data_IF_053475046867
#
_entry.id   IF_053475046867
#
_cell.length_a   1.000
_cell.length_b   1.000
_cell.length_c   1.000
_cell.angle_alpha   90.00
_cell.angle_beta   90.00
_cell.angle_gamma   90.00
#
_symmetry.space_group_name_H-M   'P 1'
#
loop_
_entity.id
_entity.type
_entity.pdbx_description
1 polymer ?
#
# COMPACT_ATOMS: atom_id res chain seq x y z
N UNK A 1 20.20 14.04 -5.32
CA UNK A 1 19.27 14.10 -3.86
C UNK A 1 18.64 12.73 -4.24
N UNK A 2 19.56 11.54 -3.44
CA UNK A 2 18.73 9.81 -3.21
C UNK A 2 18.12 10.24 -1.50
N UNK A 3 17.38 10.16 -1.91
CA UNK A 3 16.29 9.67 -0.54
C UNK A 3 17.02 8.32 -0.36
N UNK A 4 17.02 8.08 1.40
CA UNK A 4 17.08 6.77 1.55
C UNK A 4 15.85 6.05 2.43
N UNK A 5 15.62 4.86 2.57
CA UNK A 5 14.77 4.42 3.01
C UNK A 5 15.68 3.35 4.76
N UNK A 6 15.34 3.72 5.61
CA UNK A 6 15.86 3.43 6.49
C UNK A 6 15.01 2.23 7.51
N UNK A 7 14.93 1.25 7.68
CA UNK A 7 14.41 0.04 7.89
C UNK A 7 14.79 -0.11 9.75
N UNK A 8 13.98 -1.01 10.03
CA UNK A 8 13.65 -1.22 11.30
C UNK A 8 15.20 -1.55 12.05
N UNK A 9 15.91 -2.30 11.77
CA UNK A 9 16.80 -2.62 12.23
C UNK A 9 18.52 -1.89 11.67
N UNK A 10 17.69 -0.49 11.53
CA UNK A 10 18.71 0.84 10.75
C UNK A 10 19.36 0.38 9.79
N UNK A 11 19.04 -0.85 8.62
CA UNK A 11 19.44 -0.63 7.75
C UNK A 11 19.12 0.54 6.69
N UNK A 12 19.81 0.76 6.19
CA UNK A 12 19.21 2.01 4.82
C UNK A 12 19.34 1.18 3.75
N UNK A 13 18.59 1.68 2.44
CA UNK A 13 18.90 1.27 1.57
C UNK A 13 18.39 2.63 0.49
N UNK A 14 19.43 2.91 -0.14
CA UNK A 14 19.14 3.79 -1.13
C UNK A 14 18.33 3.60 -2.59
N UNK A 15 17.01 4.76 -2.51
CA UNK A 15 16.34 4.42 -3.31
C UNK A 15 16.58 4.94 -4.66
N UNK A 16 16.31 4.12 -5.69
CA UNK A 16 16.63 4.52 -7.46
C UNK A 16 15.69 5.44 -7.57
N UNK A 17 14.44 5.84 -7.24
CA UNK A 17 14.00 7.48 -7.42
C UNK A 17 12.40 7.15 -6.66
N UNK A 18 11.67 8.44 -7.31
CA UNK A 18 10.27 8.00 -6.97
C UNK A 18 9.44 8.60 -7.73
N UNK A 19 8.09 7.16 -8.22
CA UNK A 19 7.10 7.50 -9.17
C UNK A 19 6.18 7.56 -8.72
N UNK A 20 5.33 7.96 -9.57
CA UNK A 20 3.76 8.49 -9.12
C UNK A 20 3.14 7.82 -10.04
N UNK A 21 2.01 6.91 -9.22
CA UNK A 21 1.38 5.95 -10.43
C UNK A 21 -0.48 6.53 -10.03
N UNK A 22 -1.30 5.86 -10.93
CA UNK A 22 -2.34 5.86 -10.30
C UNK A 22 -2.77 3.84 -9.30
N UNK A 23 -2.91 4.23 -8.61
CA UNK A 23 -3.03 2.87 -7.85
C UNK A 23 -4.82 2.55 -7.62
N UNK A 24 -5.17 1.74 -8.14
CA UNK A 24 -7.26 0.89 -7.58
C UNK A 24 -6.89 0.07 -6.78
N UNK A 25 -7.70 0.37 -6.06
CA UNK A 25 -7.94 -0.44 -4.62
C UNK A 25 -9.52 -1.14 -5.15
N UNK A 26 -9.53 -2.10 -4.49
CA UNK A 26 -11.20 -3.32 -4.45
C UNK A 26 -11.47 -3.89 -6.03
N UNK A 27 -12.43 -4.45 -5.96
CA UNK A 27 -13.43 -4.69 -7.57
C UNK A 27 -14.41 -3.86 -7.69
N UNK A 28 -14.77 -3.65 -8.62
CA UNK A 28 -16.16 -3.39 -9.02
C UNK A 28 -16.92 -3.79 -8.60
N UNK A 29 -18.14 -2.39 -8.16
CA UNK A 29 -18.43 -1.47 -8.41
C UNK A 29 -17.83 -0.92 -7.59
N UNK A 30 -17.01 -1.40 -5.88
CA UNK A 30 -16.82 -0.47 -5.02
C UNK A 30 -14.96 -0.04 -5.35
N UNK A 31 -14.83 0.23 -6.81
CA UNK A 31 -13.47 0.84 -6.31
C UNK A 31 -13.05 2.22 -6.32
N UNK A 32 -11.56 2.59 -6.06
CA UNK A 32 -11.09 3.75 -5.60
C UNK A 32 -9.73 3.77 -6.37
N UNK A 33 -9.49 4.69 -7.25
CA UNK A 33 -7.90 5.14 -7.84
C UNK A 33 -7.68 6.42 -7.12
N UNK A 34 -6.46 5.97 -6.79
CA UNK A 34 -5.68 7.11 -6.10
C UNK A 34 -4.43 7.46 -6.57
N UNK A 35 -3.89 8.84 -6.53
CA UNK A 35 -2.76 8.83 -7.44
C UNK A 35 -1.12 8.65 -6.24
N UNK A 36 -0.59 7.85 -6.47
CA UNK A 36 0.36 7.12 -5.02
C UNK A 36 1.79 7.64 -5.43
N UNK A 37 2.90 8.45 -4.55
CA UNK A 37 3.99 8.58 -4.87
C UNK A 37 4.81 7.09 -3.97
N UNK A 38 5.41 6.45 -5.02
CA UNK A 38 6.18 5.57 -4.39
C UNK A 38 7.70 5.67 -4.47
N UNK A 39 8.54 5.34 -3.41
CA UNK A 39 9.93 5.31 -3.39
C UNK A 39 10.20 4.13 -4.27
N UNK A 40 11.36 3.75 -5.23
CA UNK A 40 11.58 2.42 -5.91
C UNK A 40 13.11 2.22 -5.41
N UNK A 41 13.10 0.87 -4.83
CA UNK A 41 14.37 0.45 -4.33
C UNK A 41 14.94 -0.81 -4.58
N UNK A 42 16.02 -1.08 -4.71
CA UNK A 42 16.32 -2.40 -5.54
C UNK A 42 16.71 -3.26 -4.25
N UNK A 43 15.77 -3.89 -3.90
CA UNK A 43 15.58 -4.75 -2.77
C UNK A 43 15.19 -6.07 -2.56
N UNK A 44 16.24 -7.26 -2.78
CA UNK A 44 15.52 -8.32 -2.18
C UNK A 44 14.54 -8.94 -1.32
N UNK A 45 13.18 -8.80 -1.60
CA UNK A 45 11.95 -8.69 -0.93
C UNK A 45 10.92 -9.89 -1.62
N UNK A 46 10.33 -10.09 -0.97
CA UNK A 46 9.01 -10.95 -1.42
C UNK A 46 7.68 -10.36 -1.61
N UNK A 47 7.90 -8.71 -1.32
CA UNK A 47 6.57 -7.69 -1.41
C UNK A 47 7.25 -6.88 -2.23
N UNK A 48 6.27 -6.71 -3.57
CA UNK A 48 6.72 -5.71 -4.78
C UNK A 48 6.25 -4.57 -4.11
N UNK A 49 5.53 -4.05 -3.56
CA UNK A 49 4.46 -2.69 -3.24
C UNK A 49 4.14 -2.99 -1.41
N UNK A 50 4.61 -1.79 -0.97
CA UNK A 50 4.20 -1.40 0.33
C UNK A 50 3.64 -0.13 0.78
N UNK A 51 2.59 0.19 1.29
CA UNK A 51 1.59 0.76 1.35
C UNK A 51 1.79 1.44 2.70
N UNK A 52 2.52 2.83 2.65
CA UNK A 52 2.56 3.41 3.64
C UNK A 52 0.94 4.05 4.57
N UNK A 53 1.15 4.39 5.39
CA UNK A 53 0.12 5.52 6.13
C UNK A 53 -0.13 6.61 5.32
N UNK A 54 0.47 7.54 5.03
CA UNK A 54 -0.25 8.68 3.65
C UNK A 54 -0.77 7.81 2.82
N UNK A 55 -1.06 6.97 2.26
CA UNK A 55 -1.65 6.30 1.14
C UNK A 55 -3.40 5.66 2.05
N UNK A 56 -3.01 5.43 2.69
CA UNK A 56 -3.76 4.80 3.36
C UNK A 56 -4.42 5.58 4.21
N UNK A 57 -4.51 6.50 4.73
CA UNK A 57 -5.00 8.30 5.11
C UNK A 57 -5.69 8.92 4.48
N UNK A 58 -5.07 8.52 2.87
CA UNK A 58 -5.80 9.20 1.49
C UNK A 58 -7.37 8.64 1.28
N UNK A 59 -6.84 6.77 1.67
CA UNK A 59 -8.20 6.24 1.16
C UNK A 59 -9.40 6.22 1.66
N UNK A 60 -8.75 6.69 4.01
CA UNK A 60 -9.45 6.36 4.73
C UNK A 60 -9.77 5.13 5.21
N UNK A 61 -8.78 4.40 4.91
CA UNK A 61 -9.18 2.96 5.17
C UNK A 61 -8.76 2.34 6.66
N UNK A 62 -9.37 1.56 7.05
CA UNK A 62 -9.65 0.71 8.02
C UNK A 62 -9.13 -0.69 8.09
N UNK A 63 -7.81 -0.76 8.35
CA UNK A 63 -6.79 -2.07 8.58
C UNK A 63 -8.02 -3.13 9.94
N UNK A 64 -8.32 -4.36 9.69
CA UNK A 64 -8.84 -5.14 10.60
C UNK A 64 -7.88 -6.18 10.07
N UNK A 65 -6.70 -6.56 10.65
CA UNK A 65 -5.76 -7.39 11.11
C UNK A 65 -6.77 -9.14 11.70
N UNK A 66 -7.49 -8.79 12.32
CA UNK A 66 -8.29 -10.31 12.89
C UNK A 66 -8.87 -10.32 11.36
N UNK A 67 -9.52 -9.48 10.99
CA UNK A 67 -10.49 -9.91 9.77
C UNK A 67 -9.41 -10.31 8.30
N UNK A 68 -8.00 -9.81 8.42
CA UNK A 68 -7.71 -10.01 7.44
C UNK A 68 -8.03 -9.12 5.77
N UNK A 69 -8.48 -7.96 5.88
CA UNK A 69 -9.30 -6.83 5.41
C UNK A 69 -9.17 -5.79 5.66
N UNK A 70 -9.28 -4.84 4.79
CA UNK A 70 -8.91 -3.68 4.24
C UNK A 70 -10.10 -2.83 4.00
N UNK A 71 -10.88 -1.91 4.46
CA UNK A 71 -12.00 -1.64 4.23
C UNK A 71 -12.19 0.43 3.85
N UNK A 72 -12.68 0.38 3.03
CA UNK A 72 -12.30 1.93 2.66
C UNK A 72 -13.91 2.38 1.89
N UNK A 73 -13.97 3.97 1.88
CA UNK A 73 -15.18 4.65 1.71
C UNK A 73 -15.41 4.90 0.31
N UNK A 74 -16.28 4.63 -0.67
CA UNK A 74 -16.28 4.84 -1.95
C UNK A 74 -17.71 5.75 -2.27
N UNK A 75 -17.78 5.97 -3.40
CA UNK A 75 -19.02 6.89 -3.66
C UNK A 75 -20.16 5.62 -3.59
N UNK A 76 -19.94 4.65 -3.38
CA UNK A 76 -21.09 3.59 -3.88
C UNK A 76 -21.30 2.73 -2.59
N UNK A 77 -20.27 3.12 -1.50
CA UNK A 77 -20.55 2.34 -0.39
C UNK A 77 -19.29 2.16 0.23
N UNK A 78 -19.29 1.10 1.34
CA UNK A 78 -17.93 0.27 1.59
C UNK A 78 -17.05 -0.69 0.72
N UNK A 79 -15.78 -0.68 0.34
CA UNK A 79 -15.22 -1.10 -0.45
C UNK A 79 -14.16 -2.28 0.15
N UNK A 80 -13.78 -3.28 0.20
CA UNK A 80 -13.04 -4.16 0.92
C UNK A 80 -12.12 -4.95 0.21
N UNK A 81 -10.95 -4.91 0.48
CA UNK A 81 -9.78 -5.91 0.28
C UNK A 81 -9.29 -6.81 0.86
N UNK A 82 -9.44 -8.34 0.68
CA UNK A 82 -9.27 -9.37 1.55
C UNK A 82 -7.88 -10.03 1.40
N UNK A 83 -6.84 -10.01 2.17
CA UNK A 83 -5.72 -10.84 1.63
C UNK A 83 -6.42 -11.92 1.91
N UNK A 84 -5.49 -13.18 1.64
CA UNK A 84 -5.80 -14.74 1.72
C UNK A 84 -4.74 -14.86 2.55
N UNK A 85 -5.58 -15.48 3.79
CA UNK A 85 -4.72 -15.82 5.08
C UNK A 85 -4.00 -17.15 4.71
N UNK A 86 -4.16 -18.26 3.22
CA UNK A 86 -3.04 -19.33 3.35
C UNK A 86 -2.15 -18.78 2.58
N UNK A 87 -2.11 -17.19 2.06
CA UNK A 87 -0.70 -16.34 1.51
C UNK A 87 0.16 -15.80 2.63
N UNK A 88 -0.53 -15.28 3.96
CA UNK A 88 0.16 -14.79 5.09
C UNK A 88 1.45 -15.58 5.45
N UNK A 89 2.33 -14.88 5.41
CA UNK A 89 4.17 -16.18 5.15
C UNK A 89 4.15 -15.08 6.79
#
# INVERSE_FOLDING_TARGET
>A
MTLTLIGFTQDATASSGVVTLPMTFGEEPRTKTLMVSFMVVELPSTYTVIIGRPSLNKLRAIISTYDYSMKFSTSVGIGEVRSDPRESR
#
